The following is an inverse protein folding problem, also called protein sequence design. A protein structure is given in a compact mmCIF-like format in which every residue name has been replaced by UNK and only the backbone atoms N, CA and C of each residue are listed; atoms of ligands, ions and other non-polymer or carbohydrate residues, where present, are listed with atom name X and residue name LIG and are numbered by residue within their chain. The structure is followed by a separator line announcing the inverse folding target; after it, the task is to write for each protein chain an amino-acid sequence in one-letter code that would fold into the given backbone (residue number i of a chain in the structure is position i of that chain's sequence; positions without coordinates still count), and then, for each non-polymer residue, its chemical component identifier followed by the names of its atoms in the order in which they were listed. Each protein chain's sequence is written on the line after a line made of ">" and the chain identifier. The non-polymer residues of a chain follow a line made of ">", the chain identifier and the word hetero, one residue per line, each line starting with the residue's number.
data_IF_052430679473
#
_entry.id   IF_052430679473
#
_cell.length_a   1.000
_cell.length_b   1.000
_cell.length_c   1.000
_cell.angle_alpha   90.00
_cell.angle_beta   90.00
_cell.angle_gamma   90.00
#
_symmetry.space_group_name_H-M   'P 1'
#
loop_
_entity.id
_entity.type
_entity.pdbx_description
1 polymer ?
#
# COMPACT_ATOMS: atom_id res chain seq x y z
N UNK A 1 -13.64 33.37 14.28
CA UNK A 1 -12.69 32.45 15.06
C UNK A 1 -13.25 31.63 16.09
N UNK A 2 -13.77 29.97 15.19
CA UNK A 2 -14.29 29.06 16.01
C UNK A 2 -13.31 28.00 15.91
N UNK A 3 -12.16 27.55 16.75
CA UNK A 3 -11.21 26.63 16.32
C UNK A 3 -12.55 25.37 17.44
N UNK A 4 -12.78 24.91 16.31
CA UNK A 4 -13.27 23.41 16.43
C UNK A 4 -11.71 22.15 16.58
N UNK A 5 -11.90 22.33 17.97
CA UNK A 5 -11.61 21.47 18.33
C UNK A 5 -11.80 19.78 18.45
N UNK A 6 -10.87 19.36 17.32
CA UNK A 6 -11.39 18.00 16.69
C UNK A 6 -10.92 17.03 18.10
N UNK A 7 -11.81 16.38 18.75
CA UNK A 7 -11.75 15.49 19.83
C UNK A 7 -10.81 14.52 19.58
N UNK A 8 -9.79 14.28 19.98
CA UNK A 8 -9.21 12.70 20.09
C UNK A 8 -9.85 11.81 20.27
N UNK A 9 -10.17 10.57 19.53
CA UNK A 9 -10.46 9.26 19.63
C UNK A 9 -10.84 9.00 20.04
N UNK A 10 -11.97 8.52 21.56
CA UNK A 10 -11.93 7.78 22.51
C UNK A 10 -11.66 6.06 21.96
N UNK A 11 -10.78 5.69 22.87
CA UNK A 11 -10.56 4.42 23.31
C UNK A 11 -11.97 3.17 23.06
N UNK A 12 -13.61 3.74 23.09
CA UNK A 12 -14.40 2.99 22.92
C UNK A 12 -14.72 2.94 21.22
N UNK A 13 -14.61 3.80 20.50
CA UNK A 13 -14.52 4.11 19.06
C UNK A 13 -13.71 3.40 18.31
N UNK A 14 -12.13 2.83 18.83
CA UNK A 14 -11.59 2.40 18.25
C UNK A 14 -11.99 0.70 18.25
N UNK A 15 -12.62 0.28 19.65
CA UNK A 15 -12.80 -0.71 20.28
C UNK A 15 -13.86 -1.46 19.28
N UNK A 16 -14.94 -0.01 18.99
CA UNK A 16 -16.39 -0.20 18.42
C UNK A 16 -15.59 -1.06 16.58
N UNK A 17 -15.22 -0.15 16.01
CA UNK A 17 -14.41 -0.33 14.98
C UNK A 17 -13.69 -1.83 14.75
N UNK A 18 -13.13 -2.38 15.25
CA UNK A 18 -12.53 -3.30 15.86
C UNK A 18 -13.80 -4.41 15.34
N UNK A 19 -14.31 -4.63 16.95
CA UNK A 19 -15.94 -5.24 16.78
C UNK A 19 -16.35 -5.55 15.19
N UNK A 20 -16.76 -4.33 14.74
CA UNK A 20 -17.30 -4.36 13.88
C UNK A 20 -16.19 -4.94 12.63
N UNK A 21 -15.34 -4.47 12.55
CA UNK A 21 -14.60 -5.36 11.12
C UNK A 21 -14.65 -7.29 11.39
N UNK A 22 -14.26 -7.26 12.50
CA UNK A 22 -14.59 -8.76 13.15
C UNK A 22 -15.76 -9.36 12.80
N UNK A 23 -16.32 -8.71 12.66
CA UNK A 23 -18.11 -9.51 12.61
C UNK A 23 -18.11 -9.07 11.08
N UNK A 24 -17.39 -8.55 10.56
CA UNK A 24 -17.29 -8.44 8.74
C UNK A 24 -16.97 -9.36 8.07
N UNK A 25 -15.66 -9.67 9.03
CA UNK A 25 -15.02 -10.51 8.46
C UNK A 25 -15.60 -12.40 8.85
N UNK A 26 -16.35 -12.54 9.55
CA UNK A 26 -17.00 -13.30 10.35
C UNK A 26 -17.56 -13.97 9.35
N UNK A 27 -18.49 -12.71 8.82
CA UNK A 27 -19.90 -12.67 7.79
C UNK A 27 -18.90 -13.17 6.23
N UNK A 28 -18.04 -13.28 6.30
CA UNK A 28 -17.47 -13.16 4.67
C UNK A 28 -16.84 -12.13 3.76
N UNK A 29 -17.86 -11.14 4.35
CA UNK A 29 -17.42 -9.78 3.53
C UNK A 29 -15.80 -9.06 4.28
N UNK A 30 -14.89 -9.61 3.26
CA UNK A 30 -13.39 -9.41 3.64
C UNK A 30 -13.37 -8.12 3.05
N UNK A 31 -13.98 -7.27 1.96
CA UNK A 31 -13.95 -5.99 1.64
C UNK A 31 -13.69 -4.98 2.77
N UNK A 32 -15.32 -5.08 3.41
CA UNK A 32 -15.55 -4.32 4.74
C UNK A 32 -14.74 -4.50 5.54
N UNK A 33 -14.41 -5.69 5.84
CA UNK A 33 -13.39 -6.33 7.07
C UNK A 33 -12.12 -4.92 7.22
N UNK A 34 -11.19 -5.25 5.72
CA UNK A 34 -10.54 -4.60 5.91
C UNK A 34 -10.46 -3.34 5.45
N UNK A 35 -11.54 -2.48 5.04
CA UNK A 35 -12.22 -0.91 5.11
C UNK A 35 -12.24 -0.43 6.77
N UNK A 36 -12.89 -1.48 7.44
CA UNK A 36 -12.80 -1.02 8.87
C UNK A 36 -11.75 -1.28 9.55
N UNK A 37 -11.24 -2.02 9.43
CA UNK A 37 -9.71 -2.51 10.38
C UNK A 37 -8.94 -1.41 9.89
N UNK A 38 -8.89 -1.06 8.68
CA UNK A 38 -7.99 0.41 8.06
C UNK A 38 -8.39 1.57 9.08
N UNK A 39 -9.89 1.99 8.76
CA UNK A 39 -10.29 2.76 9.66
C UNK A 39 -9.88 3.04 11.25
N UNK A 40 -9.82 1.57 12.14
CA UNK A 40 -9.51 1.64 13.53
C UNK A 40 -8.04 1.59 13.29
N UNK A 41 -7.07 1.45 12.44
CA UNK A 41 -5.41 1.59 12.95
C UNK A 41 -4.95 2.97 12.03
N UNK A 42 -5.75 3.89 11.29
CA UNK A 42 -5.97 5.09 11.03
C UNK A 42 -6.24 6.02 12.33
N UNK A 43 -7.55 5.59 12.96
CA UNK A 43 -7.35 6.29 14.62
C UNK A 43 -6.17 6.16 15.44
N UNK A 44 -6.22 4.70 15.70
CA UNK A 44 -4.79 4.27 16.94
C UNK A 44 -4.39 2.95 16.04
N UNK A 45 -2.83 3.34 15.75
CA UNK A 45 -1.98 2.28 15.34
C UNK A 45 -2.03 1.26 16.66
N UNK A 46 -1.87 -0.06 15.92
CA UNK A 46 -2.39 -1.79 16.52
C UNK A 46 -1.83 -2.41 15.65
N UNK A 47 -0.14 -2.61 16.63
CA UNK A 47 0.26 -3.57 15.77
C UNK A 47 -0.32 -4.75 15.41
N UNK A 48 -0.91 -5.56 15.87
CA UNK A 48 -1.74 -6.76 15.84
C UNK A 48 -2.27 -6.86 14.92
N UNK A 49 -3.38 -5.48 14.97
CA UNK A 49 -4.45 -5.34 13.53
C UNK A 49 -3.81 -5.45 12.32
N UNK A 50 -2.43 -4.34 12.65
CA UNK A 50 -1.37 -3.59 10.84
C UNK A 50 -1.24 -5.29 10.58
N UNK A 51 -0.89 -6.35 11.68
CA UNK A 51 -0.15 -7.63 11.29
C UNK A 51 -1.36 -7.96 10.49
N UNK A 52 -2.26 -8.49 11.02
CA UNK A 52 -3.93 -9.20 10.73
C UNK A 52 -3.88 -8.43 9.19
N UNK A 53 -3.77 -7.38 8.97
CA UNK A 53 -4.34 -6.51 7.68
C UNK A 53 -3.61 -7.08 6.31
N UNK A 54 -2.23 -7.97 6.41
CA UNK A 54 -1.52 -8.77 5.57
C UNK A 54 -2.60 -9.18 4.97
N UNK A 55 -2.78 -10.40 6.00
CA UNK A 55 -3.23 -11.91 5.32
C UNK A 55 -4.77 -11.20 4.89
N UNK A 56 -5.31 -10.42 5.54
CA UNK A 56 -7.20 -10.52 5.46
C UNK A 56 -7.38 -9.92 3.76
N UNK A 57 -5.77 -8.85 4.05
CA UNK A 57 -6.20 -8.09 2.01
C UNK A 57 -5.55 -9.31 1.67
N UNK A 58 -4.85 -9.86 1.37
CA UNK A 58 -4.74 -10.87 0.63
C UNK A 58 -5.60 -11.57 0.32
N UNK A 59 -6.31 -12.35 1.42
CA UNK A 59 -7.36 -13.17 1.00
C UNK A 59 -8.54 -12.49 0.33
N UNK A 60 -8.76 -11.15 0.41
CA UNK A 60 -9.98 -9.97 0.32
C UNK A 60 -9.68 -9.78 -1.42
N UNK A 61 -8.62 -10.09 -1.92
CA UNK A 61 -8.22 -10.16 -3.06
C UNK A 61 -9.04 -11.38 -4.00
N UNK A 62 -9.26 -12.29 -3.58
CA UNK A 62 -10.46 -13.27 -4.30
C UNK A 62 -12.04 -12.78 -4.21
N UNK A 63 -11.91 -12.02 -3.63
CA UNK A 63 -13.62 -11.29 -3.27
C UNK A 63 -13.71 -10.03 -4.26
N UNK A 64 -12.59 -9.21 -4.72
CA UNK A 64 -12.79 -8.15 -5.94
C UNK A 64 -13.18 -8.58 -7.28
N UNK A 65 -13.97 -8.20 -7.64
CA UNK A 65 -14.55 -8.29 -8.72
C UNK A 65 -13.29 -7.54 -9.63
N UNK A 66 -12.69 -8.64 -10.63
CA UNK A 66 -11.89 -8.14 -11.89
C UNK A 66 -12.49 -7.28 -13.04
N UNK A 67 -14.07 -7.24 -12.62
CA UNK A 67 -14.88 -6.56 -13.63
C UNK A 67 -14.21 -5.43 -13.88
N UNK A 68 -14.00 -4.72 -15.11
CA UNK A 68 -13.08 -3.38 -15.66
C UNK A 68 -12.93 -3.58 -16.96
N UNK A 69 -11.67 -2.72 -17.02
CA UNK A 69 -10.48 -2.77 -17.99
C UNK A 69 -11.40 -2.26 -19.33
N UNK A 70 -10.41 -1.18 -19.52
CA UNK A 70 -10.69 -1.02 -20.90
C UNK A 70 -10.55 -2.19 -22.33
N UNK A 71 -11.43 -1.44 -23.01
CA UNK A 71 -11.94 -2.47 -25.02
C UNK A 71 -10.45 -2.28 -25.51
N UNK A 72 -9.88 -1.56 -25.39
CA UNK A 72 -8.50 -1.08 -26.00
C UNK A 72 -7.34 -0.60 -24.90
N UNK A 73 -6.27 -1.36 -25.22
CA UNK A 73 -4.99 -1.03 -24.16
C UNK A 73 -4.01 -1.42 -25.09
N UNK A 74 -2.44 -0.07 -25.10
CA UNK A 74 -2.97 1.23 -23.99
C UNK A 74 -3.87 2.40 -25.01
N UNK A 75 -4.58 2.95 -23.65
CA UNK A 75 -5.82 3.98 -24.37
C UNK A 75 -5.34 5.08 -25.25
N UNK A 76 -5.57 5.41 -26.40
CA UNK A 76 -5.64 6.63 -27.02
C UNK A 76 -5.94 7.56 -26.36
N UNK A 77 -5.04 8.43 -26.16
CA UNK A 77 -4.80 9.80 -26.08
C UNK A 77 -4.00 10.95 -26.57
N UNK A 78 -4.05 12.32 -26.88
CA UNK A 78 -3.31 12.88 -27.28
C UNK A 78 -2.05 13.37 -25.98
N UNK A 79 -0.95 13.63 -26.68
CA UNK A 79 0.34 13.96 -25.74
C UNK A 79 -0.04 15.47 -25.72
N UNK A 80 -0.42 15.56 -24.14
CA UNK A 80 -0.52 16.92 -23.16
C UNK A 80 0.94 17.36 -22.46
N UNK A 81 2.20 16.76 -23.64
CA UNK A 81 3.50 17.20 -22.99
C UNK A 81 4.08 17.42 -24.34
N UNK A 82 3.43 17.77 -24.86
CA UNK A 82 4.50 17.79 -26.72
C UNK A 82 5.57 19.04 -26.63
N UNK A 83 6.46 18.83 -27.10
CA UNK A 83 7.64 19.40 -27.39
C UNK A 83 8.34 19.20 -25.76
N UNK A 84 8.24 18.67 -24.50
CA UNK A 84 9.48 18.58 -23.67
C UNK A 84 10.09 17.26 -23.67
N UNK A 85 11.39 17.85 -24.34
CA UNK A 85 12.57 17.06 -24.41
C UNK A 85 12.71 15.77 -23.18
N UNK A 86 12.40 16.41 -22.07
CA UNK A 86 12.49 15.86 -20.47
C UNK A 86 11.70 15.00 -19.82
N UNK A 87 11.77 13.95 -18.94
CA UNK A 87 10.42 13.03 -18.55
C UNK A 87 9.14 14.18 -17.92
N UNK A 88 8.06 14.03 -18.24
CA UNK A 88 6.96 15.01 -18.29
C UNK A 88 6.96 15.20 -16.75
N UNK A 89 7.00 16.07 -15.73
CA UNK A 89 6.99 16.48 -14.28
C UNK A 89 5.53 17.19 -14.34
N UNK A 90 4.69 17.03 -13.10
CA UNK A 90 4.05 17.52 -12.34
C UNK A 90 3.61 17.36 -10.76
N UNK A 91 3.21 18.26 -10.51
CA UNK A 91 2.79 17.70 -9.27
C UNK A 91 1.34 17.38 -8.91
N UNK A 92 1.43 16.40 -7.43
CA UNK A 92 0.56 15.55 -7.27
C UNK A 92 -1.02 16.43 -7.54
N UNK A 93 -0.95 17.51 -7.29
CA UNK A 93 -2.32 18.11 -7.17
C UNK A 93 -2.76 18.15 -8.83
N UNK A 94 -1.87 18.36 -9.49
CA UNK A 94 -2.07 18.27 -11.09
C UNK A 94 -2.18 16.91 -12.01
N UNK A 95 -2.51 15.59 -10.87
CA UNK A 95 -2.28 14.88 -11.36
C UNK A 95 -4.09 14.09 -11.87
N UNK A 96 -3.69 13.56 -13.02
CA UNK A 96 -5.29 12.98 -13.32
C UNK A 96 -5.25 11.60 -14.32
N UNK A 97 -5.73 10.89 -14.46
CA UNK A 97 -5.44 9.97 -15.30
C UNK A 97 -5.15 9.96 -16.98
N UNK A 98 -5.89 11.11 -17.17
CA UNK A 98 -5.48 11.71 -18.36
C UNK A 98 -4.16 11.81 -18.81
N UNK A 99 -3.18 12.93 -18.39
CA UNK A 99 -2.17 13.09 -17.98
C UNK A 99 -1.51 12.22 -17.55
N UNK A 100 -1.43 10.87 -16.68
CA UNK A 100 -0.65 9.82 -16.23
C UNK A 100 -0.78 8.78 -17.73
N UNK A 101 -1.95 8.86 -18.79
CA UNK A 101 -1.99 8.12 -19.84
C UNK A 101 -1.58 8.70 -21.11
N UNK A 102 -1.29 10.17 -20.92
CA UNK A 102 -0.90 10.55 -22.00
C UNK A 102 1.33 10.53 -21.93
N UNK A 103 1.84 10.62 -20.77
CA UNK A 103 3.03 10.94 -20.30
C UNK A 103 3.51 9.30 -20.55
N UNK A 104 2.59 8.31 -20.17
CA UNK A 104 2.80 6.80 -20.25
C UNK A 104 3.39 6.28 -21.68
N UNK A 105 1.90 6.97 -22.22
CA UNK A 105 1.71 6.57 -24.20
C UNK A 105 3.57 7.38 -24.84
N UNK A 106 3.32 8.59 -24.55
CA UNK A 106 4.31 9.09 -25.19
C UNK A 106 5.39 9.24 -24.75
N UNK A 107 5.43 9.44 -23.57
CA UNK A 107 7.06 9.44 -23.03
C UNK A 107 7.99 8.28 -22.30
N UNK A 108 6.73 7.08 -21.61
CA UNK A 108 7.16 5.99 -21.05
C UNK A 108 7.26 6.50 -19.67
N UNK A 109 6.85 7.66 -19.14
CA UNK A 109 7.06 7.35 -17.64
C UNK A 109 6.42 9.18 -17.20
N UNK A 110 6.31 9.56 -15.68
CA UNK A 110 5.61 10.46 -15.66
C UNK A 110 6.42 10.80 -14.06
N UNK A 111 6.81 12.46 -13.77
CA UNK A 111 7.43 12.37 -12.76
C UNK A 111 6.55 13.13 -11.64
N UNK A 112 5.88 12.38 -10.70
CA UNK A 112 4.99 13.20 -9.81
C UNK A 112 5.93 14.08 -8.42
N UNK A 113 5.30 15.29 -8.99
CA UNK A 113 6.12 15.89 -7.33
C UNK A 113 5.13 16.26 -6.53
N UNK A 114 5.41 15.91 -4.53
CA UNK A 114 4.76 16.41 -3.72
C UNK A 114 3.48 15.68 -3.30
N UNK A 115 3.74 14.51 -3.80
CA UNK A 115 3.36 13.35 -3.05
C UNK A 115 3.06 12.74 -1.47
N UNK A 116 4.10 13.26 -0.81
CA UNK A 116 4.12 13.25 0.38
C UNK A 116 4.89 14.83 0.59
N UNK A 117 4.54 14.85 2.17
CA UNK A 117 5.47 16.29 2.80
C UNK A 117 6.60 16.01 3.57
N UNK A 118 6.99 16.75 3.26
CA UNK A 118 8.56 16.45 4.65
C UNK A 118 8.60 15.05 6.00
N UNK A 119 7.28 15.78 6.36
CA UNK A 119 7.38 14.60 7.84
C UNK A 119 7.26 13.37 7.38
N UNK A 120 5.76 13.26 6.43
CA UNK A 120 5.21 12.29 5.67
C UNK A 120 7.17 11.17 5.19
N UNK A 121 7.60 11.91 4.43
CA UNK A 121 8.98 11.45 3.88
C UNK A 121 10.12 10.84 5.00
N UNK A 122 9.78 11.99 6.25
CA UNK A 122 11.02 11.60 7.49
C UNK A 122 10.33 10.31 8.11
N UNK A 123 9.18 10.34 8.28
CA UNK A 123 8.40 9.18 9.32
C UNK A 123 8.53 7.67 8.31
N UNK A 124 7.94 8.26 7.14
CA UNK A 124 8.04 6.72 6.20
C UNK A 124 9.85 6.23 6.22
N UNK A 125 10.92 7.30 6.12
CA UNK A 125 12.27 6.50 6.05
C UNK A 125 12.68 5.96 7.03
N UNK A 126 11.96 6.20 8.43
CA UNK A 126 12.21 5.59 9.75
C UNK A 126 11.67 4.39 9.47
N UNK A 127 10.18 4.46 9.32
CA UNK A 127 9.64 3.22 9.17
C UNK A 127 10.74 2.01 8.36
N UNK A 128 11.06 2.37 7.71
CA UNK A 128 12.26 1.89 6.65
C UNK A 128 13.16 1.46 7.20
N UNK A 129 13.91 2.04 7.87
CA UNK A 129 15.42 1.88 8.86
C UNK A 129 14.85 0.99 9.24
N UNK A 130 13.64 0.80 10.50
CA UNK A 130 13.29 0.00 11.15
C UNK A 130 12.76 -1.12 10.80
N UNK A 131 11.90 -1.69 9.81
CA UNK A 131 11.94 -2.59 8.72
C UNK A 131 13.11 -2.98 8.70
N UNK A 132 14.28 -2.65 7.67
CA UNK A 132 15.45 -3.52 7.58
C UNK A 132 15.86 -4.03 8.32
N UNK A 133 15.88 -3.07 9.60
CA UNK A 133 17.04 -3.50 10.80
C UNK A 133 16.51 -5.09 11.15
N UNK A 134 14.78 -5.02 11.36
CA UNK A 134 14.07 -5.75 12.00
C UNK A 134 14.42 -7.31 10.77
N UNK A 135 14.60 -7.21 9.23
CA UNK A 135 14.69 -8.27 8.75
C UNK A 135 15.83 -9.01 8.44
N UNK A 136 17.21 -7.67 8.50
CA UNK A 136 18.49 -8.51 9.43
C UNK A 136 18.08 -9.15 10.83
N UNK A 137 17.94 -8.97 11.55
CA UNK A 137 17.87 -9.55 12.89
C UNK A 137 16.61 -10.49 13.07
N UNK A 138 16.04 -10.90 11.88
CA UNK A 138 15.15 -12.53 11.30
C UNK A 138 16.29 -12.90 10.51
N UNK A 139 16.59 -12.69 10.14
CA UNK A 139 17.57 -13.47 8.71
C UNK A 139 18.79 -13.93 9.86
N UNK A 140 19.01 -13.83 10.91
CA UNK A 140 20.18 -13.48 12.06
C UNK A 140 19.72 -14.50 12.70
N UNK A 141 18.35 -14.97 13.27
CA UNK A 141 17.51 -15.60 13.73
C UNK A 141 16.97 -15.42 14.92
N UNK A 142 16.99 -13.64 15.09
CA UNK A 142 16.03 -13.36 16.25
C UNK A 142 14.41 -13.70 16.12
N UNK A 143 13.75 -14.14 16.68
CA UNK A 143 12.14 -14.75 17.00
C UNK A 143 11.34 -13.51 17.44
N UNK A 144 11.86 -13.03 18.16
CA UNK A 144 11.25 -11.45 19.21
C UNK A 144 9.52 -11.34 18.35
N UNK A 145 8.40 -11.27 19.17
CA UNK A 145 7.28 -10.97 18.72
C UNK A 145 7.51 -9.40 18.53
N UNK A 146 8.41 -8.14 19.14
CA UNK A 146 8.28 -6.78 18.71
C UNK A 146 8.69 -6.53 17.39
N UNK A 147 9.40 -7.49 16.85
CA UNK A 147 9.91 -7.28 15.21
C UNK A 147 8.50 -7.56 14.62
N UNK A 148 8.06 -8.40 14.58
CA UNK A 148 6.65 -9.02 14.11
C UNK A 148 5.71 -7.70 12.75
N UNK A 149 6.09 -6.50 13.80
CA UNK A 149 5.00 -5.57 12.77
C UNK A 149 6.08 -4.84 11.71
N UNK A 150 7.31 -4.84 11.87
CA UNK A 150 8.25 -4.45 10.89
C UNK A 150 8.79 -5.25 10.15
N UNK A 151 8.84 -6.53 10.41
CA UNK A 151 9.29 -7.76 9.86
C UNK A 151 8.48 -8.93 10.19
N UNK A 152 7.36 -9.47 9.43
CA UNK A 152 6.95 -10.66 9.79
C UNK A 152 6.51 -11.72 8.12
N UNK A 153 7.40 -12.17 7.55
CA UNK A 153 7.29 -13.13 7.18
C UNK A 153 6.02 -13.54 6.16
N UNK A 154 5.82 -13.23 5.67
CA UNK A 154 4.63 -13.22 4.90
C UNK A 154 4.67 -14.67 3.72
N UNK A 155 3.43 -15.47 3.91
CA UNK A 155 3.18 -16.14 3.78
C UNK A 155 1.82 -16.14 2.78
N UNK A 156 2.17 -16.64 1.39
CA UNK A 156 0.80 -16.52 0.61
C UNK A 156 -0.18 -18.04 1.09
N UNK A 157 -1.43 -17.98 0.82
CA UNK A 157 -2.26 -19.01 0.78
C UNK A 157 -1.80 -19.87 0.01
N UNK A 158 -1.68 -21.41 0.32
CA UNK A 158 -2.04 -22.69 -0.60
C UNK A 158 -2.25 -22.56 -2.16
N UNK A 159 -3.43 -21.61 -2.17
CA UNK A 159 -3.56 -21.43 -3.57
C UNK A 159 -2.61 -20.50 -4.53
N UNK A 160 -1.93 -19.97 -4.10
CA UNK A 160 -0.86 -19.25 -4.35
C UNK A 160 0.98 -19.63 -4.12
N UNK A 161 0.28 -21.28 -3.70
CA UNK A 161 1.96 -21.72 -2.98
C UNK A 161 3.19 -21.92 -4.36
N UNK A 162 2.67 -21.89 -5.77
CA UNK A 162 3.87 -22.01 -6.92
C UNK A 162 4.59 -21.09 -6.59
N UNK A 163 4.65 -19.58 -6.44
CA UNK A 163 5.36 -18.61 -5.64
C UNK A 163 5.85 -18.80 -4.81
N UNK A 164 7.23 -19.22 -5.13
CA UNK A 164 8.53 -19.31 -4.03
C UNK A 164 8.83 -18.04 -3.44
N UNK A 165 8.39 -17.39 -2.29
CA UNK A 165 8.69 -16.38 -1.61
C UNK A 165 9.75 -16.07 -0.71
N UNK A 166 9.91 -17.21 -0.44
CA UNK A 166 11.53 -17.82 0.21
C UNK A 166 12.99 -17.03 -0.16
N UNK A 167 12.81 -17.96 -1.45
CA UNK A 167 13.89 -18.08 -1.87
C UNK A 167 13.99 -16.35 -2.68
N UNK A 168 13.12 -15.83 -3.05
CA UNK A 168 13.65 -14.18 -2.82
C UNK A 168 13.97 -13.40 -2.05
N UNK A 169 13.37 -13.91 -0.94
CA UNK A 169 13.87 -12.99 0.32
C UNK A 169 15.46 -13.34 0.51
N UNK A 170 15.68 -14.76 0.27
CA UNK A 170 17.60 -14.35 0.20
C UNK A 170 17.91 -13.85 -0.89
N UNK A 171 17.24 -13.65 -1.95
CA UNK A 171 17.78 -12.59 -3.26
C UNK A 171 18.13 -11.17 -2.62
N UNK A 172 17.00 -11.19 -2.35
CA UNK A 172 16.88 -9.60 -1.32
C UNK A 172 18.22 -9.05 -0.10
N UNK A 173 18.14 -10.20 0.45
CA UNK A 173 19.13 -9.99 2.00
C UNK A 173 20.36 -9.43 1.54
N UNK A 174 21.12 -10.42 0.61
CA UNK A 174 22.25 -9.61 0.13
C UNK A 174 22.63 -7.83 0.11
N UNK A 175 21.44 -7.92 -0.68
CA UNK A 175 20.80 -6.60 -1.58
C UNK A 175 20.33 -5.17 -0.47
N UNK A 176 20.42 -5.95 1.18
CA UNK A 176 20.11 -4.74 1.74
C UNK A 176 18.60 -4.36 1.54
N UNK A 177 18.02 -5.34 0.85
CA UNK A 177 16.73 -4.75 1.04
C UNK A 177 15.21 -6.10 1.47
N UNK A 178 13.92 -6.11 1.59
CA UNK A 178 13.24 -6.98 1.58
C UNK A 178 11.90 -6.19 1.05
N UNK A 179 10.89 -7.70 1.21
CA UNK A 179 9.76 -7.28 0.34
C UNK A 179 8.82 -5.97 1.49
N UNK A 180 7.96 -5.23 0.65
CA UNK A 180 7.30 -4.34 1.65
C UNK A 180 6.11 -5.51 2.36
N UNK A 181 5.51 -6.20 1.20
CA UNK A 181 4.31 -7.38 2.27
C UNK A 181 4.67 -7.52 3.64
N UNK A 182 6.60 -8.30 2.98
CA UNK A 182 7.05 -8.75 5.10
C UNK A 182 6.97 -7.48 6.12
N UNK A 183 6.97 -6.26 6.03
CA UNK A 183 6.60 -5.04 6.78
C UNK A 183 5.09 -4.88 6.73
N UNK A 184 4.60 -5.02 7.95
CA UNK A 184 2.98 -5.14 8.18
C UNK A 184 2.92 -3.32 8.52
N UNK A 185 3.83 -2.04 9.20
CA UNK A 185 3.69 -1.07 9.05
C UNK A 185 4.40 -0.76 8.15
N UNK A 186 5.40 -0.40 7.37
CA UNK A 186 5.56 0.14 5.87
C UNK A 186 4.77 -0.46 4.58
N UNK A 187 4.37 -1.28 4.78
CA UNK A 187 2.78 -1.72 4.16
C UNK A 187 1.49 -0.99 3.86
N UNK A 188 1.60 -0.42 5.16
CA UNK A 188 -0.22 -0.01 5.60
C UNK A 188 0.29 1.58 5.57
N UNK A 189 1.63 2.31 5.60
CA UNK A 189 1.83 3.72 5.56
C UNK A 189 1.49 3.90 4.22
N UNK A 190 2.53 2.76 3.45
CA UNK A 190 2.63 3.14 1.98
C UNK A 190 1.18 3.34 1.57
N UNK A 191 0.14 2.35 1.68
CA UNK A 191 -0.94 2.33 0.94
C UNK A 191 -2.11 3.49 1.55
N UNK A 192 -1.76 4.11 2.86
CA UNK A 192 -2.00 4.89 3.43
C UNK A 192 -2.01 6.53 2.64
N UNK A 193 -0.31 6.20 2.03
CA UNK A 193 0.20 7.70 0.94
C UNK A 193 -0.53 7.45 0.02
N UNK A 194 -0.20 6.39 -0.54
CA UNK A 194 -1.76 6.48 -1.58
C UNK A 194 -2.88 6.63 -2.20
N UNK A 195 -3.98 6.40 -0.63
CA UNK A 195 -5.14 6.48 -0.77
C UNK A 195 -4.85 7.98 -0.90
N UNK A 196 -4.37 8.96 0.63
CA UNK A 196 -4.35 10.41 0.35
C UNK A 196 -4.16 10.50 -0.73
N UNK A 197 -2.97 10.53 -1.39
CA UNK A 197 -2.90 11.28 -2.65
C UNK A 197 -3.77 11.18 -3.95
N UNK A 198 -4.80 10.64 -3.65
CA UNK A 198 -5.65 10.15 -4.32
C UNK A 198 -5.48 8.76 -5.48
N UNK A 199 -3.83 8.38 -5.52
CA UNK A 199 -3.66 7.68 -6.64
C UNK A 199 -4.22 6.19 -6.81
N UNK A 200 -4.94 6.07 -5.75
CA UNK A 200 -5.67 4.52 -6.14
C UNK A 200 -6.85 4.93 -7.19
N UNK A 201 -7.66 6.05 -7.11
CA UNK A 201 -8.80 6.34 -8.09
C UNK A 201 -8.00 7.28 -9.32
N UNK A 202 -7.14 7.68 -9.49
CA UNK A 202 -5.77 7.82 -10.53
C UNK A 202 -6.01 6.68 -11.13
N UNK A 203 -5.39 5.56 -11.05
CA UNK A 203 -5.07 4.48 -11.68
C UNK A 203 -5.78 3.81 -11.50
N UNK A 204 -7.20 3.63 -10.62
CA UNK A 204 -7.95 3.12 -11.65
C UNK A 204 -9.16 3.69 -12.88
N UNK A 205 -8.91 4.86 -12.59
CA UNK A 205 -9.68 5.46 -13.92
C UNK A 205 -8.72 4.75 -15.01
N UNK A 206 -7.34 5.09 -14.72
CA UNK A 206 -6.11 5.07 -15.88
C UNK A 206 -5.98 3.30 -16.33
N UNK A 207 -6.52 2.28 -15.58
CA UNK A 207 -6.46 0.74 -16.25
C UNK A 207 -8.15 0.22 -16.16
N UNK A 208 -8.70 1.31 -15.98
CA UNK A 208 -10.52 0.86 -15.73
C UNK A 208 -10.88 0.12 -14.95
N UNK A 209 -9.80 -0.69 -14.26
CA UNK A 209 -9.70 -1.74 -13.62
C UNK A 209 -9.46 -1.04 -11.98
N UNK A 210 -9.71 -2.04 -10.71
CA UNK A 210 -8.81 -1.70 -9.31
C UNK A 210 -7.77 -2.36 -9.21
N UNK A 211 -6.90 -1.56 -8.80
CA UNK A 211 -5.16 -1.75 -9.11
C UNK A 211 -4.95 -2.35 -7.89
N UNK A 212 -3.99 -3.15 -7.93
CA UNK A 212 -3.39 -4.31 -7.09
C UNK A 212 -1.51 -4.14 -7.00
N UNK A 213 -1.62 -4.13 -5.30
CA UNK A 213 -0.35 -4.56 -5.37
C UNK A 213 0.59 -5.29 -5.66
N UNK A 214 1.32 -6.03 -5.95
CA UNK A 214 2.07 -7.35 -6.10
C UNK A 214 3.04 -7.25 -4.94
N UNK A 215 2.93 -8.83 -4.22
CA UNK A 215 3.58 -8.76 -3.29
C UNK A 215 5.34 -9.23 -3.52
N UNK A 216 5.63 -9.23 -4.94
CA UNK A 216 6.79 -9.47 -5.40
C UNK A 216 7.74 -8.03 -6.09
N UNK A 217 6.85 -7.53 -6.48
CA UNK A 217 7.16 -6.15 -7.29
C UNK A 217 7.73 -5.01 -6.01
N UNK A 218 6.87 -5.08 -4.99
CA UNK A 218 7.05 -4.23 -3.94
C UNK A 218 8.27 -4.43 -2.93
N UNK A 219 9.57 -3.81 -3.20
CA UNK A 219 10.50 -3.72 -2.24
C UNK A 219 11.01 -2.46 -1.29
N UNK A 220 11.29 -2.60 0.33
CA UNK A 220 11.77 -1.82 0.80
C UNK A 220 13.24 -1.61 0.52
N UNK A 221 14.21 -0.50 0.20
CA UNK A 221 15.49 -0.20 0.37
C UNK A 221 16.32 0.64 1.10
#
# INVERSE_FOLDING_TARGET
>A
MNATSELAPTDGDVSELIAAARSAEERGDLVEAVRTYTAAVKRHRDPAVERHLVGLRHRAFSSIDPAGGHEVWPPVVPDLFEGVEEPPEIHVRALTAEKLASAITHHGCLLVRGLLDADQVMRFRDDIDRALAAFRARIDGDTSEELDVWCLFFQPSEDYAAYDVSGGRHFLAPQGSMYTGDSPRALFDLLDFFEAASLRSVLTEYFGERPALSLKKGTLR
#
